data_IF_797437242573
#
_entry.id   IF_797437242573
#
_cell.length_a   1.000
_cell.length_b   1.000
_cell.length_c   1.000
_cell.angle_alpha   90.00
_cell.angle_beta   90.00
_cell.angle_gamma   90.00
#
_symmetry.space_group_name_H-M   'P 1'
#
loop_
_entity.id
_entity.type
_entity.pdbx_description
1 polymer ?
#
# COMPACT_ATOMS: atom_id res chain seq x y z
N UNK A 1 -56.25 -41.41 -24.31
CA UNK A 1 -56.34 -40.79 -23.97
C UNK A 1 -55.74 -39.03 -24.77
N UNK A 2 -56.09 -38.01 -24.58
CA UNK A 2 -55.50 -36.68 -24.86
C UNK A 2 -53.78 -37.07 -24.23
N UNK A 3 -53.04 -36.16 -24.92
CA UNK A 3 -51.71 -36.40 -24.39
C UNK A 3 -51.70 -35.39 -23.14
N UNK A 4 -50.66 -35.78 -22.08
CA UNK A 4 -51.02 -35.02 -21.02
C UNK A 4 -50.49 -32.96 -21.35
N UNK A 5 -51.23 -31.94 -21.18
CA UNK A 5 -50.82 -30.84 -21.70
C UNK A 5 -49.52 -30.73 -20.77
N UNK A 6 -49.73 -31.24 -19.93
CA UNK A 6 -47.82 -30.57 -18.96
C UNK A 6 -47.46 -31.83 -18.77
N UNK A 7 -46.25 -32.45 -19.36
CA UNK A 7 -45.58 -33.79 -18.64
C UNK A 7 -45.00 -34.23 -17.61
N UNK A 8 -44.32 -32.68 -17.05
CA UNK A 8 -43.08 -33.27 -16.18
C UNK A 8 -44.01 -32.66 -15.07
N UNK A 9 -45.71 -31.60 -15.26
CA UNK A 9 -45.96 -31.35 -13.59
C UNK A 9 -45.40 -30.22 -13.26
N UNK A 10 -44.56 -29.31 -14.00
CA UNK A 10 -43.51 -28.06 -13.32
C UNK A 10 -44.90 -27.33 -13.14
N UNK A 11 -46.01 -27.02 -14.14
CA UNK A 11 -47.13 -25.99 -13.72
C UNK A 11 -47.11 -25.46 -15.59
N UNK A 12 -46.09 -25.28 -16.20
CA UNK A 12 -45.67 -25.34 -17.97
C UNK A 12 -46.27 -26.24 -18.59
N UNK A 13 -47.14 -25.63 -19.40
CA UNK A 13 -47.59 -26.53 -21.06
C UNK A 13 -46.80 -26.82 -21.95
N UNK A 14 -46.60 -27.83 -22.31
CA UNK A 14 -45.29 -28.40 -23.21
C UNK A 14 -45.32 -28.20 -24.88
N UNK A 15 -46.57 -27.23 -24.77
CA UNK A 15 -46.50 -26.03 -26.20
C UNK A 15 -45.47 -25.02 -26.07
N UNK A 16 -45.33 -24.69 -24.89
CA UNK A 16 -44.17 -23.32 -24.60
C UNK A 16 -43.15 -23.41 -23.34
N UNK A 17 -42.98 -24.91 -22.79
CA UNK A 17 -41.93 -25.65 -21.81
C UNK A 17 -41.12 -25.59 -23.11
N UNK A 18 -39.32 -25.18 -22.55
CA UNK A 18 -38.07 -25.30 -22.86
C UNK A 18 -37.93 -26.75 -23.04
N UNK A 19 -38.06 -27.62 -22.31
CA UNK A 19 -37.85 -28.81 -21.34
C UNK A 19 -39.14 -29.85 -21.08
N UNK A 20 -39.65 -30.25 -21.86
CA UNK A 20 -41.03 -30.89 -21.59
C UNK A 20 -41.01 -32.30 -20.94
N UNK A 21 -40.24 -32.81 -20.72
CA UNK A 21 -39.85 -33.89 -19.65
C UNK A 21 -38.98 -33.68 -18.49
N UNK A 22 -38.65 -32.71 -18.00
CA UNK A 22 -37.74 -32.51 -16.61
C UNK A 22 -38.27 -31.28 -16.41
N UNK A 23 -38.91 -31.36 -14.90
CA UNK A 23 -39.56 -30.49 -14.27
C UNK A 23 -38.63 -28.95 -13.88
N UNK A 24 -38.91 -28.34 -14.02
CA UNK A 24 -38.58 -26.43 -13.60
C UNK A 24 -38.31 -26.96 -11.84
N UNK A 25 -37.21 -26.04 -11.89
CA UNK A 25 -36.73 -26.22 -10.35
C UNK A 25 -37.51 -25.19 -9.62
N UNK A 26 -38.07 -24.10 -10.24
CA UNK A 26 -38.51 -22.91 -9.45
C UNK A 26 -38.12 -22.68 -8.05
N UNK A 27 -36.90 -21.75 -8.22
CA UNK A 27 -35.84 -21.17 -7.31
C UNK A 27 -35.61 -19.76 -7.21
N UNK A 28 -36.63 -19.33 -8.43
CA UNK A 28 -36.62 -17.74 -8.70
C UNK A 28 -35.61 -17.34 -9.87
N UNK A 29 -34.92 -18.50 -10.88
CA UNK A 29 -34.20 -18.01 -11.94
C UNK A 29 -34.28 -18.51 -13.12
N UNK A 30 -34.77 -17.72 -14.31
CA UNK A 30 -35.56 -18.11 -15.47
C UNK A 30 -36.46 -19.38 -15.23
N UNK A 31 -37.73 -19.58 -14.09
CA UNK A 31 -38.86 -20.20 -13.59
C UNK A 31 -39.64 -20.12 -14.93
N UNK A 32 -39.68 -19.59 -15.62
CA UNK A 32 -40.67 -19.31 -16.80
C UNK A 32 -40.46 -19.91 -18.81
N UNK A 33 -39.58 -20.12 -18.49
CA UNK A 33 -38.68 -20.65 -19.60
C UNK A 33 -39.16 -22.49 -19.76
N UNK A 34 -39.09 -23.24 -18.16
CA UNK A 34 -39.35 -24.57 -18.11
C UNK A 34 -38.42 -25.21 -18.33
N UNK A 35 -37.17 -25.00 -18.38
CA UNK A 35 -36.07 -25.56 -18.01
C UNK A 35 -34.99 -25.51 -16.98
N UNK A 36 -35.39 -26.97 -16.17
CA UNK A 36 -34.06 -26.92 -14.59
C UNK A 36 -33.12 -25.86 -15.15
N UNK A 37 -32.61 -24.80 -14.22
CA UNK A 37 -30.98 -24.47 -13.81
C UNK A 37 -30.52 -25.16 -12.39
N UNK A 38 -29.96 -26.24 -12.75
CA UNK A 38 -29.47 -26.44 -11.56
C UNK A 38 -28.13 -25.85 -11.15
N UNK A 39 -27.43 -24.71 -11.83
CA UNK A 39 -26.80 -24.16 -11.76
C UNK A 39 -26.65 -22.57 -12.70
N UNK A 40 -27.10 -21.76 -12.05
CA UNK A 40 -27.47 -20.48 -12.73
C UNK A 40 -27.22 -19.48 -13.03
N UNK A 41 -25.73 -18.99 -12.05
CA UNK A 41 -24.79 -18.09 -12.84
C UNK A 41 -23.71 -19.15 -13.79
N UNK A 42 -23.89 -20.55 -14.02
CA UNK A 42 -22.65 -21.15 -14.79
C UNK A 42 -21.28 -20.79 -14.30
N UNK A 43 -21.40 -21.02 -12.88
CA UNK A 43 -19.58 -21.26 -12.34
C UNK A 43 -19.57 -22.75 -12.29
N UNK A 44 -20.40 -23.78 -12.38
CA UNK A 44 -19.96 -24.83 -12.08
C UNK A 44 -20.36 -25.65 -10.76
N UNK A 45 -20.89 -24.55 -9.68
CA UNK A 45 -21.26 -25.15 -8.72
C UNK A 45 -22.57 -24.88 -8.58
N UNK A 46 -23.26 -26.48 -8.65
CA UNK A 46 -24.71 -26.65 -8.88
C UNK A 46 -25.46 -25.32 -7.68
N UNK A 47 -26.33 -24.98 -7.85
CA UNK A 47 -27.07 -23.82 -6.80
C UNK A 47 -27.54 -24.57 -5.09
N UNK A 48 -27.29 -26.06 -4.97
CA UNK A 48 -27.28 -26.50 -3.58
C UNK A 48 -26.27 -26.73 -2.70
N UNK A 49 -25.48 -26.21 -3.33
CA UNK A 49 -24.10 -26.03 -2.99
C UNK A 49 -23.34 -24.60 -3.05
N UNK A 50 -24.04 -23.89 -3.91
CA UNK A 50 -23.26 -22.50 -3.94
C UNK A 50 -23.71 -21.59 -3.16
N UNK A 51 -23.08 -20.72 -2.29
CA UNK A 51 -23.51 -20.33 -1.50
C UNK A 51 -23.88 -18.60 -2.23
N UNK A 52 -23.73 -17.90 -3.66
CA UNK A 52 -24.14 -16.93 -4.21
C UNK A 52 -24.82 -17.80 -5.32
N UNK A 53 -26.09 -18.61 -5.58
CA UNK A 53 -26.26 -19.22 -6.79
C UNK A 53 -26.87 -17.60 -7.99
N UNK A 54 -26.53 -17.12 -8.11
CA UNK A 54 -26.81 -16.27 -9.07
C UNK A 54 -25.57 -15.07 -9.16
N UNK A 55 -24.01 -15.35 -8.41
CA UNK A 55 -22.82 -14.41 -8.88
C UNK A 55 -21.80 -15.68 -9.16
N UNK A 56 -21.47 -15.38 -10.06
CA UNK A 56 -20.19 -16.36 -10.51
C UNK A 56 -19.05 -16.48 -9.37
N UNK A 57 -18.73 -17.60 -8.81
CA UNK A 57 -17.15 -17.60 -8.50
C UNK A 57 -16.40 -17.29 -9.34
N UNK A 58 -14.89 -16.16 -8.82
CA UNK A 58 -14.01 -16.32 -9.84
C UNK A 58 -12.53 -17.18 -9.67
N UNK A 59 -12.98 -18.17 -8.63
CA UNK A 59 -12.20 -19.17 -9.24
C UNK A 59 -10.68 -18.91 -8.84
N UNK A 60 -9.65 -18.01 -8.21
CA UNK A 60 -8.61 -17.86 -7.79
C UNK A 60 -8.12 -18.86 -7.10
N UNK A 61 -8.27 -19.71 -6.63
CA UNK A 61 -7.63 -20.99 -5.54
C UNK A 61 -7.63 -20.25 -4.12
N UNK A 62 -8.54 -19.41 -3.45
CA UNK A 62 -9.29 -19.05 -2.84
C UNK A 62 -10.62 -19.17 -2.75
N UNK A 63 -10.88 -20.00 -1.14
CA UNK A 63 -12.47 -20.78 -1.08
C UNK A 63 -13.34 -21.38 -1.83
N UNK A 64 -12.62 -21.52 -3.45
CA UNK A 64 -13.50 -21.67 -4.57
C UNK A 64 -14.88 -22.86 -4.28
N UNK A 65 -14.83 -23.98 -3.23
CA UNK A 65 -15.67 -24.97 -3.20
C UNK A 65 -17.04 -24.67 -2.69
N UNK A 66 -16.91 -23.20 -2.44
CA UNK A 66 -17.84 -22.52 -1.52
C UNK A 66 -19.15 -22.14 -2.34
N UNK A 67 -18.98 -21.49 -3.40
CA UNK A 67 -19.64 -20.81 -4.65
C UNK A 67 -20.14 -18.94 -4.59
N UNK A 68 -18.96 -18.50 -3.63
CA UNK A 68 -18.91 -17.21 -2.78
C UNK A 68 -17.68 -16.31 -3.55
N UNK A 69 -17.74 -15.39 -4.62
CA UNK A 69 -16.54 -14.89 -5.30
C UNK A 69 -16.04 -14.01 -4.20
N UNK A 70 -14.86 -14.20 -4.05
CA UNK A 70 -13.81 -13.65 -3.13
C UNK A 70 -13.35 -12.15 -3.64
N UNK A 71 -13.41 -11.10 -3.61
CA UNK A 71 -13.04 -10.14 -4.37
C UNK A 71 -11.68 -9.54 -3.37
N UNK A 72 -11.25 -10.34 -1.90
CA UNK A 72 -10.20 -9.68 -1.55
C UNK A 72 -10.06 -11.11 -0.21
N UNK A 73 -9.06 -11.27 -0.78
CA UNK A 73 -8.64 -13.19 -0.11
C UNK A 73 -7.97 -12.97 1.39
N UNK A 74 -7.46 -12.02 1.50
CA UNK A 74 -6.84 -11.33 2.53
C UNK A 74 -7.51 -10.60 3.80
N UNK A 75 -8.57 -9.72 2.92
CA UNK A 75 -9.07 -8.85 3.82
C UNK A 75 -8.37 -7.59 4.24
N UNK A 76 -7.57 -7.32 3.60
CA UNK A 76 -6.79 -6.06 3.69
C UNK A 76 -7.76 -4.66 3.65
N UNK A 77 -8.40 -4.93 2.54
CA UNK A 77 -9.37 -3.81 2.21
C UNK A 77 -9.57 -3.38 0.59
N UNK A 78 -7.72 -4.13 -0.15
CA UNK A 78 -7.57 -3.95 -1.21
C UNK A 78 -7.62 -5.07 -2.24
N UNK A 79 -8.83 -4.68 -3.31
CA UNK A 79 -9.08 -6.27 -4.17
C UNK A 79 -7.86 -6.63 -4.81
N UNK A 80 -8.33 -7.82 -4.56
CA UNK A 80 -6.98 -8.48 -5.09
C UNK A 80 -6.39 -8.27 -6.71
N UNK A 81 -7.50 -7.89 -7.49
CA UNK A 81 -7.34 -7.15 -8.72
C UNK A 81 -5.98 -5.84 -8.87
N UNK A 82 -6.15 -5.05 -8.17
CA UNK A 82 -5.42 -4.47 -7.18
C UNK A 82 -3.72 -4.59 -6.34
N UNK A 83 -4.11 -5.87 -5.67
CA UNK A 83 -3.20 -6.08 -4.66
C UNK A 83 -1.79 -6.72 -5.19
N UNK A 84 -1.06 -6.28 -4.64
CA UNK A 84 0.52 -7.13 -5.24
C UNK A 84 1.32 -8.15 -4.31
N UNK A 85 0.32 -8.82 -3.10
CA UNK A 85 0.28 -10.01 -2.49
C UNK A 85 -0.99 -10.40 -1.79
N UNK A 86 -1.83 -10.61 -2.85
CA UNK A 86 -3.08 -11.45 -2.79
C UNK A 86 -3.81 -11.77 -1.75
N UNK A 87 -2.58 -12.77 -1.03
CA UNK A 87 -2.85 -13.95 -0.31
C UNK A 87 -2.36 -13.76 2.13
N UNK A 88 -1.79 -12.26 1.47
CA UNK A 88 -0.90 -11.57 2.33
C UNK A 88 -1.39 -10.17 3.05
N UNK A 89 -1.98 -10.03 3.93
CA UNK A 89 -2.69 -8.40 3.99
C UNK A 89 -1.71 -7.57 4.28
N UNK A 90 -1.82 -6.38 3.77
CA UNK A 90 -0.54 -5.31 3.82
C UNK A 90 -0.81 -4.72 5.49
N UNK A 91 0.83 -4.74 5.72
CA UNK A 91 0.67 -4.35 6.91
C UNK A 91 0.48 -2.35 7.03
N UNK A 92 -0.53 -1.99 7.36
CA UNK A 92 -0.94 -0.52 7.55
C UNK A 92 -0.03 0.07 8.48
N UNK A 93 1.13 0.83 7.96
CA UNK A 93 2.07 1.21 8.83
C UNK A 93 2.41 2.68 8.54
N UNK A 94 1.79 2.83 7.64
CA UNK A 94 2.03 4.51 6.94
C UNK A 94 3.33 4.64 5.76
N UNK A 95 3.88 3.49 4.99
CA UNK A 95 4.74 3.61 4.24
C UNK A 95 3.96 2.01 3.00
N UNK A 96 3.81 3.15 2.16
CA UNK A 96 3.32 1.99 0.93
C UNK A 96 2.07 1.04 1.08
N UNK A 97 1.39 1.68 2.06
CA UNK A 97 0.07 1.52 2.77
C UNK A 97 -1.08 0.54 1.20
N UNK A 98 -0.98 1.26 0.33
CA UNK A 98 -2.34 1.35 -1.02
C UNK A 98 -1.04 0.55 -1.83
N UNK A 99 -0.15 -0.47 -1.93
CA UNK A 99 0.26 -1.50 -2.94
C UNK A 99 -0.46 -2.86 -2.59
N UNK A 100 -0.95 -3.28 -1.51
CA UNK A 100 -1.34 -4.61 -0.99
C UNK A 100 -0.12 -5.22 -0.86
N UNK A 101 1.03 -5.43 -0.65
CA UNK A 101 2.40 -5.65 -0.18
C UNK A 101 2.77 -5.64 1.12
N UNK A 102 2.98 -6.36 1.98
CA UNK A 102 3.21 -6.41 3.45
C UNK A 102 4.57 -5.80 3.22
N UNK A 103 5.08 -4.88 4.16
CA UNK A 103 5.83 -3.91 4.16
C UNK A 103 6.47 -3.59 6.06
N UNK A 104 7.79 -3.33 6.14
CA UNK A 104 8.35 -2.75 7.18
C UNK A 104 9.15 -1.60 6.43
N UNK A 105 8.86 -0.37 7.32
CA UNK A 105 9.41 0.81 6.81
C UNK A 105 10.62 1.03 7.20
N UNK A 106 11.60 1.08 6.05
CA UNK A 106 12.79 0.53 5.89
C UNK A 106 13.61 1.69 6.76
N UNK A 107 12.99 2.90 7.33
CA UNK A 107 13.29 4.02 7.21
C UNK A 107 13.59 4.45 8.71
N UNK A 108 12.91 2.82 9.58
CA UNK A 108 12.84 3.97 11.21
C UNK A 108 13.12 2.74 12.35
N UNK A 109 14.14 2.45 11.62
CA UNK A 109 14.24 1.24 12.72
C UNK A 109 15.60 2.06 13.96
N UNK A 110 14.83 1.92 15.25
CA UNK A 110 15.43 2.50 16.52
C UNK A 110 16.59 2.38 16.55
N UNK A 111 17.67 3.47 16.71
CA UNK A 111 19.10 3.36 17.16
C UNK A 111 19.93 3.46 15.42
N UNK A 112 19.63 3.23 14.03
CA UNK A 112 20.17 3.12 13.43
C UNK A 112 20.23 4.60 12.48
N UNK A 113 21.14 4.51 12.40
CA UNK A 113 21.56 6.23 11.46
C UNK A 113 21.13 6.20 9.86
N UNK A 114 20.72 6.81 9.44
CA UNK A 114 20.35 6.31 8.00
C UNK A 114 20.62 7.97 7.01
N UNK A 115 21.10 7.48 5.90
CA UNK A 115 21.17 8.72 5.19
C UNK A 115 20.17 8.88 4.31
N UNK A 116 19.77 10.33 4.16
CA UNK A 116 18.41 10.63 3.49
C UNK A 116 18.58 11.02 2.11
N UNK A 117 18.14 9.77 0.96
CA UNK A 117 18.70 10.12 -0.44
C UNK A 117 17.63 11.08 -0.78
N UNK A 118 18.30 11.56 -1.82
CA UNK A 118 17.70 12.96 -2.63
C UNK A 118 17.18 13.86 -2.12
N UNK A 119 18.24 14.16 -1.03
CA UNK A 119 17.91 15.59 -0.15
C UNK A 119 18.95 16.26 -0.57
N UNK A 120 18.91 17.26 -1.53
CA UNK A 120 20.19 18.34 -2.24
C UNK A 120 19.72 19.74 -1.51
N UNK A 121 20.49 20.91 -1.43
CA UNK A 121 20.94 21.82 -1.31
C UNK A 121 21.41 22.68 -2.46
N UNK A 122 20.77 24.05 -2.03
CA UNK A 122 21.71 24.77 -3.00
C UNK A 122 22.79 24.93 -2.58
N UNK A 123 24.52 25.48 -3.86
CA UNK A 123 25.81 25.63 -2.98
C UNK A 123 25.70 26.78 -1.59
N UNK A 124 26.34 26.41 -0.89
CA UNK A 124 26.52 27.02 0.25
C UNK A 124 24.95 27.52 0.89
N UNK A 125 23.75 26.88 0.48
CA UNK A 125 22.65 27.37 1.16
C UNK A 125 22.41 25.90 2.38
N UNK A 126 21.13 26.55 2.90
CA UNK A 126 20.21 25.83 3.63
C UNK A 126 18.95 25.60 2.89
N UNK A 127 18.83 26.20 1.78
CA UNK A 127 17.36 26.05 0.83
C UNK A 127 17.54 24.89 0.16
N UNK A 128 16.11 24.08 0.34
CA UNK A 128 15.93 22.57 -0.29
C UNK A 128 15.58 22.60 -1.49
N UNK A 129 16.18 21.66 -2.37
CA UNK A 129 15.66 21.11 -4.06
C UNK A 129 14.06 21.14 -4.13
N UNK A 130 13.51 20.96 -5.39
CA UNK A 130 12.18 20.71 -5.34
C UNK A 130 11.99 19.00 -5.35
N UNK A 131 12.86 18.52 -5.72
CA UNK A 131 13.20 16.25 -4.90
C UNK A 131 13.36 16.26 -3.95
N UNK A 132 13.77 17.61 -3.19
CA UNK A 132 13.88 16.88 -1.76
C UNK A 132 12.67 17.23 -0.79
N UNK A 133 11.89 18.03 -1.17
CA UNK A 133 10.68 18.20 -0.98
C UNK A 133 9.85 16.49 -1.10
N UNK A 134 10.07 16.19 -2.03
CA UNK A 134 8.87 14.68 -2.53
C UNK A 134 9.40 13.55 -1.26
N UNK A 135 10.81 13.37 -1.29
CA UNK A 135 11.35 12.20 -0.38
C UNK A 135 11.11 13.41 1.15
N UNK A 136 11.09 14.20 1.60
CA UNK A 136 10.68 14.91 2.96
C UNK A 136 9.37 14.50 3.31
N UNK A 137 8.35 14.59 2.31
CA UNK A 137 7.01 14.39 2.21
C UNK A 137 6.53 13.30 2.84
N UNK A 138 7.42 12.00 2.09
CA UNK A 138 6.86 10.75 2.53
C UNK A 138 7.56 10.26 4.29
N UNK A 139 8.46 10.67 4.67
CA UNK A 139 8.98 11.28 5.73
C UNK A 139 8.11 11.49 6.72
N UNK A 140 7.67 13.14 6.34
CA UNK A 140 6.03 13.51 7.42
C UNK A 140 4.94 12.73 7.18
N UNK A 141 4.85 11.70 6.30
CA UNK A 141 3.55 11.12 6.04
C UNK A 141 3.54 10.45 7.38
N UNK A 142 4.76 8.85 7.55
CA UNK A 142 5.20 8.36 8.32
C UNK A 142 4.86 8.79 9.65
N UNK A 143 5.88 9.96 10.13
CA UNK A 143 6.27 10.74 11.19
C UNK A 143 4.49 11.01 11.63
N UNK A 144 3.30 11.20 11.18
CA UNK A 144 2.68 11.87 11.37
C UNK A 144 1.09 10.51 11.48
N UNK A 145 1.41 9.23 11.01
CA UNK A 145 1.33 7.92 10.71
C UNK A 145 1.53 8.02 12.41
N UNK A 146 2.78 7.18 12.85
CA UNK A 146 3.07 6.95 13.86
C UNK A 146 3.85 8.16 15.14
N UNK A 147 3.08 8.31 15.89
CA UNK A 147 3.18 9.41 17.09
C UNK A 147 4.57 9.01 17.93
N UNK A 148 4.70 7.80 17.55
CA UNK A 148 5.61 7.38 18.56
C UNK A 148 7.14 7.85 18.39
N UNK A 149 7.11 7.85 16.78
CA UNK A 149 8.64 8.15 16.40
C UNK A 149 9.26 9.35 16.70
N UNK A 150 10.22 9.26 17.40
CA UNK A 150 11.07 10.65 17.64
C UNK A 150 12.55 10.25 16.57
N UNK A 151 12.37 11.48 16.05
CA UNK A 151 14.32 11.77 15.20
C UNK A 151 14.83 12.47 15.55
N UNK A 152 16.33 12.33 15.41
CA UNK A 152 17.45 13.27 15.61
C UNK A 152 17.65 13.50 14.12
N UNK A 153 17.87 14.61 13.38
CA UNK A 153 17.92 15.35 12.21
C UNK A 153 19.83 15.99 12.61
N UNK A 154 20.76 14.89 11.46
CA UNK A 154 22.04 14.66 11.85
C UNK A 154 22.67 15.68 10.25
N UNK A 155 22.79 17.08 9.96
CA UNK A 155 23.49 17.16 9.63
C UNK A 155 24.94 17.54 9.00
N UNK A 156 25.56 17.22 7.74
CA UNK A 156 27.07 17.31 7.80
C UNK A 156 27.32 18.02 6.56
N UNK A 157 28.51 18.39 5.99
CA UNK A 157 29.16 19.10 5.49
C UNK A 157 30.25 18.38 4.30
N UNK A 158 31.13 19.00 3.82
CA UNK A 158 32.30 18.39 2.93
C UNK A 158 33.50 19.36 4.10
N UNK A 159 34.59 19.16 3.74
CA UNK A 159 35.66 19.77 4.39
C UNK A 159 36.14 21.34 3.59
N UNK A 160 35.34 21.60 2.87
CA UNK A 160 35.10 23.08 1.99
C UNK A 160 35.10 24.26 3.20
N UNK A 161 35.90 25.00 3.78
CA UNK A 161 35.73 26.35 4.47
C UNK A 161 36.35 26.02 5.97
N UNK A 162 35.62 27.44 6.58
CA UNK A 162 36.18 26.98 8.10
C UNK A 162 35.36 25.94 8.91
N UNK A 163 35.81 25.56 9.54
CA UNK A 163 35.14 24.32 10.51
C UNK A 163 33.83 25.09 10.96
N UNK A 164 33.88 26.05 11.87
CA UNK A 164 32.73 26.68 12.12
C UNK A 164 31.47 27.49 11.70
N UNK A 165 32.08 27.56 10.32
CA UNK A 165 30.92 27.81 9.49
C UNK A 165 30.55 26.78 8.55
N UNK A 166 31.08 25.26 8.46
CA UNK A 166 31.09 23.80 8.27
C UNK A 166 29.68 23.55 9.41
N UNK A 167 29.81 23.93 10.81
CA UNK A 167 29.28 23.47 11.47
C UNK A 167 28.16 23.89 11.40
N UNK A 168 28.07 25.73 11.25
CA UNK A 168 26.66 26.45 11.68
C UNK A 168 25.86 25.77 10.02
N UNK A 169 26.62 25.38 8.95
CA UNK A 169 25.83 25.32 7.46
C UNK A 169 25.29 23.67 8.19
N UNK A 170 25.94 22.72 7.97
CA UNK A 170 24.94 21.43 8.67
C UNK A 170 24.31 22.09 9.59
N UNK A 171 23.99 22.79 10.97
CA UNK A 171 22.70 22.62 11.81
C UNK A 171 21.65 23.31 11.26
N UNK A 172 21.71 24.18 10.29
CA UNK A 172 21.10 25.04 9.34
C UNK A 172 20.12 24.23 8.81
N UNK A 173 21.19 23.42 7.78
CA UNK A 173 20.30 22.71 6.67
C UNK A 173 19.29 21.63 7.31
N UNK A 174 20.21 21.13 8.72
CA UNK A 174 18.95 20.31 9.26
C UNK A 174 17.84 20.67 10.23
N UNK A 175 17.73 22.32 10.70
CA UNK A 175 17.01 22.72 10.71
C UNK A 175 16.01 23.33 9.93
N UNK A 176 16.72 23.05 8.66
CA UNK A 176 15.53 23.54 7.45
C UNK A 176 14.72 22.54 7.01
N UNK A 177 15.40 21.34 7.47
CA UNK A 177 14.10 19.59 7.05
C UNK A 177 13.21 19.74 8.77
N UNK A 178 13.62 20.24 9.52
CA UNK A 178 12.93 19.85 10.81
C UNK A 178 11.54 21.32 10.83
N UNK A 179 11.76 22.42 10.06
CA UNK A 179 11.06 23.36 9.74
C UNK A 179 9.65 22.43 9.18
N UNK A 180 10.50 21.90 7.82
CA UNK A 180 9.40 21.57 6.72
C UNK A 180 8.78 20.20 7.41
N UNK A 181 8.93 19.17 8.18
CA UNK A 181 8.40 18.65 8.68
C UNK A 181 7.20 19.01 10.11
N UNK A 182 7.41 20.33 10.49
CA UNK A 182 6.56 20.92 10.92
C UNK A 182 6.10 21.66 10.39
N UNK A 183 6.09 22.02 9.43
CA UNK A 183 4.99 22.82 8.66
C UNK A 183 4.14 21.48 7.52
N UNK A 184 4.55 20.43 7.67
CA UNK A 184 3.61 19.36 7.14
C UNK A 184 2.53 18.20 8.34
N UNK A 185 3.25 19.29 9.74
CA UNK A 185 2.03 18.90 10.87
C UNK A 185 2.61 17.96 11.79
N UNK A 186 4.13 17.76 11.74
CA UNK A 186 4.62 17.25 12.60
C UNK A 186 4.43 17.59 13.63
N UNK A 187 5.11 17.28 15.01
CA UNK A 187 5.34 17.94 16.44
C UNK A 187 6.96 17.77 16.56
N UNK A 188 7.10 19.12 16.47
CA UNK A 188 8.33 19.65 16.63
C UNK A 188 9.25 19.10 17.51
N UNK A 189 8.57 19.38 18.95
CA UNK A 189 9.38 18.38 20.36
C UNK A 189 9.46 16.76 19.50
N UNK A 190 9.16 16.10 18.61
CA UNK A 190 9.66 14.90 17.91
C UNK A 190 10.96 14.91 17.65
N UNK A 191 11.39 16.21 17.35
CA UNK A 191 12.79 15.97 16.10
C UNK A 191 13.58 17.46 16.68
N UNK A 192 14.95 16.42 17.06
CA UNK A 192 16.02 16.72 17.10
C UNK A 192 17.16 17.16 15.78
N UNK A 193 17.50 18.02 16.13
CA UNK A 193 18.65 18.19 15.12
C UNK A 193 20.41 18.59 15.62
N UNK A 194 20.69 17.91 15.09
CA UNK A 194 22.40 17.89 15.29
C UNK A 194 23.30 18.44 14.23
N UNK A 195 24.29 19.54 14.21
CA UNK A 195 24.96 19.92 13.14
C UNK A 195 26.33 19.34 13.04
N UNK A 196 26.46 18.40 12.41
CA UNK A 196 27.94 17.77 12.18
C UNK A 196 29.41 18.26 11.82
N UNK A 197 29.21 19.63 10.94
CA UNK A 197 29.66 20.02 10.43
C UNK A 197 30.57 18.76 9.36
N UNK A 198 31.96 18.65 9.33
CA UNK A 198 32.78 17.86 8.58
C UNK A 198 33.61 16.82 9.13
N UNK A 199 32.73 16.72 10.11
CA UNK A 199 32.96 15.56 10.87
C UNK A 199 32.33 14.23 10.27
N UNK A 200 33.10 13.02 10.90
CA UNK A 200 32.80 11.54 10.15
C UNK A 200 32.59 12.09 8.69
N UNK A 201 33.26 12.09 7.69
CA UNK A 201 33.14 11.72 6.57
C UNK A 201 32.79 10.48 6.14
N UNK A 202 32.06 10.15 4.97
CA UNK A 202 31.67 8.67 4.36
C UNK A 202 32.75 8.53 3.41
N UNK A 203 33.40 9.68 2.74
CA UNK A 203 34.35 9.34 1.92
C UNK A 203 34.97 9.92 2.12
N UNK A 204 36.81 10.11 1.27
CA UNK A 204 37.57 11.02 1.02
C UNK A 204 37.06 12.30 0.80
N UNK A 205 37.84 13.82 1.19
CA UNK A 205 37.12 15.25 0.83
C UNK A 205 38.23 15.29 -0.93
N UNK A 206 39.21 14.27 -1.02
CA UNK A 206 40.29 14.69 -2.25
C UNK A 206 39.26 15.13 -3.60
N UNK A 207 38.52 14.36 -3.59
CA UNK A 207 37.59 14.21 -4.62
C UNK A 207 35.48 15.11 -4.80
N UNK A 208 35.44 14.99 -5.90
CA UNK A 208 34.44 16.09 -6.37
C UNK A 208 33.36 15.21 -5.81
N UNK A 209 33.30 13.94 -5.95
CA UNK A 209 32.36 12.78 -5.40
C UNK A 209 32.56 12.50 -4.18
N UNK A 210 33.62 12.22 -3.03
CA UNK A 210 33.44 12.11 -1.89
C UNK A 210 33.40 13.16 -1.34
N UNK A 211 33.52 14.58 -1.66
CA UNK A 211 32.52 15.76 -1.05
C UNK A 211 31.50 15.82 -1.12
N UNK A 212 30.74 15.16 -2.27
CA UNK A 212 29.03 15.10 -2.65
C UNK A 212 28.43 14.54 -1.65
N UNK A 213 29.43 12.88 -1.23
CA UNK A 213 28.68 12.12 -0.17
C UNK A 213 28.67 12.36 0.97
N UNK A 214 29.27 13.35 1.32
CA UNK A 214 29.60 13.47 3.03
C UNK A 214 28.50 15.16 3.25
N UNK A 215 28.36 15.92 1.90
CA UNK A 215 27.40 16.51 2.15
C UNK A 215 26.19 15.94 2.13
N UNK A 216 25.56 15.54 2.97
CA UNK A 216 24.32 14.83 3.45
C UNK A 216 24.08 14.94 4.85
N UNK A 217 22.06 14.89 4.70
CA UNK A 217 21.48 14.16 5.75
C UNK A 217 21.54 13.26 6.42
N UNK A 218 21.49 13.03 7.95
CA UNK A 218 21.40 11.53 8.68
C UNK A 218 20.32 12.02 9.59
N UNK A 219 19.34 10.65 9.16
CA UNK A 219 18.04 10.69 10.28
C UNK A 219 18.67 9.34 11.20
N UNK A 220 18.07 9.47 12.36
CA UNK A 220 18.09 8.44 13.74
C UNK A 220 17.15 8.24 14.43
N UNK A 221 15.98 7.64 14.32
CA UNK A 221 15.41 7.54 15.23
C UNK A 221 15.50 6.93 16.32
N UNK A 222 15.49 7.75 17.59
CA UNK A 222 15.86 7.78 19.21
C UNK A 222 14.85 7.39 19.97
N UNK A 223 13.27 7.28 19.24
CA UNK A 223 12.36 6.62 20.37
C UNK A 223 11.18 6.43 19.45
#
# INVERSE_FOLDING_TARGET
GAPDPDNDNDGIHDVVDAAPNEPEDHDGFEDEDGRPDPDNDNDGIPDLRDGAPNTPEDFDNFEDEDGIPDWDNDGDSIPDSLDGAPMQPETLNGYLDDDGIPDADPWMNPGEKQILQGISFKSGSATLSSASYQALNTIAKQLKFDKSIHLDIQGYTDDRGRESANLQLSLKRANSIRAFLISKGVDGGRLLVTGFGEANPLAPNDTAEGRRANRRIEIMRIK
#
